data_IF_523473483745
#
_entry.id   IF_523473483745
#
_cell.length_a   1.000
_cell.length_b   1.000
_cell.length_c   1.000
_cell.angle_alpha   90.00
_cell.angle_beta   90.00
_cell.angle_gamma   90.00
#
_symmetry.space_group_name_H-M   'P 1'
#
loop_
_entity.id
_entity.type
_entity.pdbx_description
1 polymer ?
#
# COMPACT_ATOMS: atom_id res chain seq x y z
N UNK A 1 7.58 -13.62 -14.90
CA UNK A 1 6.44 -12.50 -14.69
C UNK A 1 6.30 -13.02 -13.29
N UNK A 2 5.93 -14.44 -13.11
CA UNK A 2 5.32 -14.53 -11.81
C UNK A 2 5.97 -14.04 -10.09
N UNK A 3 7.62 -14.53 -10.25
CA UNK A 3 8.05 -14.00 -8.94
C UNK A 3 7.66 -12.20 -8.76
N UNK A 4 7.89 -11.23 -9.85
CA UNK A 4 7.53 -10.27 -9.95
C UNK A 4 6.67 -8.99 -8.99
N UNK A 5 5.73 -9.89 -9.12
CA UNK A 5 3.88 -9.73 -8.72
C UNK A 5 4.12 -10.37 -7.26
N UNK A 6 4.91 -11.62 -6.46
CA UNK A 6 4.75 -11.60 -5.14
C UNK A 6 5.75 -11.06 -4.61
N UNK A 7 6.64 -10.31 -5.60
CA UNK A 7 7.35 -9.50 -4.77
C UNK A 7 6.66 -8.02 -4.49
N UNK A 8 6.04 -7.64 -5.33
CA UNK A 8 5.42 -6.36 -5.26
C UNK A 8 4.58 -6.89 -3.54
N UNK A 9 3.50 -7.57 -3.80
CA UNK A 9 2.69 -7.97 -2.83
C UNK A 9 3.55 -7.71 -1.18
N UNK A 10 4.98 -8.71 -1.55
CA UNK A 10 5.84 -8.21 0.00
C UNK A 10 6.35 -6.85 0.01
N UNK A 11 6.61 -5.94 -0.96
CA UNK A 11 6.46 -5.16 -0.94
C UNK A 11 5.52 -4.09 -0.22
N UNK A 12 4.49 -4.18 -0.64
CA UNK A 12 3.48 -3.17 -0.05
C UNK A 12 3.35 -3.71 1.76
N UNK A 13 3.21 -5.17 1.93
CA UNK A 13 3.14 -5.67 3.29
C UNK A 13 4.49 -5.11 3.88
N UNK A 14 5.53 -4.89 3.30
CA UNK A 14 6.64 -4.08 3.90
C UNK A 14 6.84 -2.87 4.67
N UNK A 15 5.71 -2.13 3.69
CA UNK A 15 5.17 -0.66 3.79
C UNK A 15 4.42 -0.34 4.98
N UNK A 16 3.76 -1.43 4.88
CA UNK A 16 2.35 -0.97 5.84
C UNK A 16 2.94 -1.88 7.36
N UNK A 17 4.37 -2.27 7.75
CA UNK A 17 4.21 -3.24 8.91
C UNK A 17 4.94 -2.52 9.86
N UNK A 18 5.50 -1.16 9.36
CA UNK A 18 6.05 -0.17 10.45
C UNK A 18 5.34 0.69 11.07
N UNK A 19 3.70 1.27 10.04
CA UNK A 19 3.09 1.64 10.43
C UNK A 19 2.30 1.17 11.91
N UNK A 20 2.11 -0.13 11.68
CA UNK A 20 1.86 -0.81 13.29
C UNK A 20 2.28 -0.84 14.26
N UNK A 21 3.98 -1.34 14.11
CA UNK A 21 4.83 -1.19 15.00
C UNK A 21 5.11 0.38 15.42
N UNK A 22 4.62 1.46 15.03
CA UNK A 22 4.53 3.09 15.16
C UNK A 22 3.55 3.12 15.98
N UNK A 23 2.75 2.77 15.72
CA UNK A 23 1.06 2.95 16.29
C UNK A 23 1.29 2.31 17.75
N UNK A 24 1.85 1.17 18.29
CA UNK A 24 2.20 0.04 18.89
C UNK A 24 3.35 0.91 20.00
N UNK A 25 4.26 1.45 19.51
CA UNK A 25 5.03 2.42 20.00
C UNK A 25 4.77 3.58 21.02
N UNK A 26 3.74 4.75 19.97
CA UNK A 26 2.99 5.68 20.43
C UNK A 26 1.91 5.28 21.53
N UNK A 27 1.30 4.18 21.20
CA UNK A 27 0.48 4.14 22.78
C UNK A 27 1.09 3.51 24.09
N UNK A 28 2.85 3.25 23.64
CA UNK A 28 3.41 2.89 24.95
C UNK A 28 3.71 1.04 24.89
N UNK A 29 3.08 0.32 24.22
CA UNK A 29 3.15 -1.01 24.13
C UNK A 29 4.50 -1.37 23.75
N UNK A 30 5.77 -1.32 23.81
CA UNK A 30 6.43 -1.99 23.41
C UNK A 30 6.93 -3.14 23.80
N UNK A 31 6.89 -3.73 24.89
CA UNK A 31 7.03 -5.23 24.98
C UNK A 31 6.00 -5.69 24.20
N UNK A 32 4.80 -5.77 23.68
CA UNK A 32 4.20 -6.43 23.06
C UNK A 32 4.31 -6.30 21.70
N UNK A 33 4.63 -5.23 20.86
CA UNK A 33 5.51 -4.92 19.74
C UNK A 33 6.48 -6.15 19.23
N UNK A 34 7.85 -5.99 20.91
CA UNK A 34 8.46 -6.95 20.79
C UNK A 34 8.28 -8.82 20.80
N UNK A 35 6.81 -9.19 21.14
CA UNK A 35 6.86 -10.15 21.38
C UNK A 35 6.26 -10.59 20.12
N UNK A 36 5.81 -9.66 19.23
CA UNK A 36 4.95 -9.73 18.04
C UNK A 36 5.92 -10.27 16.97
N UNK A 37 6.93 -8.98 17.27
CA UNK A 37 8.08 -9.01 15.95
C UNK A 37 9.10 -10.19 16.27
N UNK A 38 9.20 -10.83 17.74
CA UNK A 38 9.48 -12.10 17.69
C UNK A 38 8.80 -13.64 17.33
N UNK A 39 7.25 -13.43 17.46
CA UNK A 39 6.58 -14.35 16.88
C UNK A 39 6.60 -14.19 15.44
N UNK A 40 6.69 -13.44 15.15
CA UNK A 40 6.62 -13.04 13.25
C UNK A 40 8.01 -13.80 12.77
N UNK A 41 9.16 -13.52 13.39
CA UNK A 41 10.49 -14.13 13.41
C UNK A 41 10.57 -15.29 13.44
N UNK A 42 9.46 -16.81 14.41
CA UNK A 42 9.76 -17.68 14.30
C UNK A 42 8.91 -18.36 13.05
N UNK A 43 7.68 -17.63 12.92
CA UNK A 43 6.38 -18.19 12.17
C UNK A 43 7.29 -18.09 10.50
N UNK A 44 8.28 -16.94 10.38
CA UNK A 44 8.85 -16.94 8.85
C UNK A 44 9.89 -17.52 9.06
N UNK A 45 10.58 -18.03 10.05
CA UNK A 45 11.69 -19.20 9.88
C UNK A 45 11.55 -20.48 9.84
N UNK A 46 10.31 -20.78 10.49
CA UNK A 46 9.15 -22.20 10.61
C UNK A 46 8.92 -22.55 8.62
N UNK A 47 8.10 -21.44 8.51
CA UNK A 47 6.93 -21.55 7.45
C UNK A 47 8.45 -21.41 6.02
N UNK A 48 9.40 -20.65 5.95
CA UNK A 48 10.30 -20.59 4.84
C UNK A 48 10.94 -21.89 4.64
N UNK A 49 11.57 -22.86 5.48
CA UNK A 49 12.06 -23.88 5.76
C UNK A 49 10.92 -25.20 5.05
N UNK A 50 10.19 -25.18 4.63
CA UNK A 50 9.46 -26.30 4.01
C UNK A 50 8.89 -25.24 2.94
N UNK A 51 8.35 -24.04 2.83
CA UNK A 51 8.34 -23.59 1.56
C UNK A 51 9.02 -23.49 0.24
N UNK A 52 10.35 -23.85 0.53
CA UNK A 52 11.85 -23.71 0.37
C UNK A 52 12.20 -25.28 -0.56
N UNK A 53 11.35 -26.16 0.64
CA UNK A 53 11.86 -27.42 0.25
C UNK A 53 10.39 -27.61 -1.20
N UNK A 54 9.71 -27.11 -1.35
CA UNK A 54 8.40 -27.38 -2.14
C UNK A 54 8.32 -26.49 -2.98
N UNK A 55 8.30 -25.06 -3.25
CA UNK A 55 8.72 -24.38 -3.94
C UNK A 55 9.54 -23.74 -4.36
N UNK A 56 10.69 -23.34 -3.96
CA UNK A 56 12.47 -22.90 -3.92
C UNK A 56 12.82 -21.63 -3.72
N UNK A 57 12.85 -20.48 -4.18
CA UNK A 57 12.71 -19.14 -4.48
C UNK A 57 11.49 -18.41 -3.76
N UNK A 58 10.60 -18.94 -4.65
CA UNK A 58 9.26 -18.58 -4.82
C UNK A 58 8.40 -18.32 -3.29
N UNK A 59 9.25 -19.87 -2.58
CA UNK A 59 8.23 -20.31 -1.52
C UNK A 59 9.14 -19.50 -0.72
N UNK A 60 9.70 -19.14 -0.29
CA UNK A 60 10.40 -17.52 0.90
C UNK A 60 10.08 -16.47 0.52
N UNK A 61 9.46 -15.85 -0.63
CA UNK A 61 8.83 -14.81 -0.39
C UNK A 61 7.22 -15.07 -0.41
N UNK A 62 6.70 -15.80 -0.42
CA UNK A 62 5.80 -16.72 0.19
C UNK A 62 5.38 -16.88 1.69
N UNK A 63 6.59 -17.49 2.16
CA UNK A 63 6.62 -17.25 3.52
C UNK A 63 6.40 -15.84 3.87
N UNK A 64 7.30 -15.11 3.66
CA UNK A 64 7.33 -13.52 4.21
C UNK A 64 6.19 -12.87 3.98
N UNK A 65 5.28 -13.08 3.21
CA UNK A 65 4.04 -12.69 2.78
C UNK A 65 2.82 -13.48 4.09
N UNK A 66 3.31 -14.96 4.84
CA UNK A 66 2.34 -14.85 5.24
C UNK A 66 3.03 -14.19 6.80
N UNK A 67 4.07 -14.38 7.18
CA UNK A 67 4.78 -13.84 8.02
C UNK A 67 4.11 -12.35 8.56
N UNK A 68 4.42 -11.74 6.95
CA UNK A 68 4.33 -9.96 7.41
C UNK A 68 2.47 -10.14 7.68
N UNK A 69 1.93 -10.87 6.88
CA UNK A 69 0.04 -10.78 6.93
C UNK A 69 -0.17 -11.45 8.65
N UNK A 70 0.15 -12.26 9.30
CA UNK A 70 0.23 -12.96 10.51
C UNK A 70 0.60 -11.59 11.86
N UNK A 71 1.83 -10.70 11.78
CA UNK A 71 2.48 -10.11 12.34
C UNK A 71 1.37 -8.86 12.44
N UNK A 72 0.29 -8.15 11.25
CA UNK A 72 0.28 -7.31 10.88
C UNK A 72 -1.70 -7.71 11.77
N UNK A 73 -2.31 -8.85 12.04
CA UNK A 73 -3.19 -9.06 12.78
C UNK A 73 -2.96 -9.25 14.08
N UNK A 74 -1.79 -10.13 14.56
CA UNK A 74 -1.33 -10.01 15.63
C UNK A 74 -1.27 -8.54 16.23
N UNK A 75 -0.96 -7.18 15.99
CA UNK A 75 -0.69 -5.99 16.03
C UNK A 75 -1.91 -5.24 16.05
N UNK A 76 -2.94 -5.50 15.10
CA UNK A 76 -4.11 -5.01 14.88
C UNK A 76 -5.13 -5.60 16.03
N UNK A 77 -5.10 -6.95 16.50
CA UNK A 77 -5.53 -7.63 17.77
C UNK A 77 -5.40 -6.79 19.17
N UNK A 78 -4.23 -6.85 19.24
CA UNK A 78 -3.40 -6.34 20.30
C UNK A 78 -4.07 -4.65 20.54
N UNK A 79 -3.71 -3.90 19.68
CA UNK A 79 -4.74 -2.67 20.10
C UNK A 79 -5.69 -2.33 19.98
N UNK A 80 -6.50 -3.89 19.17
CA UNK A 80 -8.09 -3.41 19.36
C UNK A 80 -8.28 -4.42 20.83
N UNK A 81 -7.75 -5.27 21.58
CA UNK A 81 -8.05 -5.89 22.68
C UNK A 81 -7.83 -4.72 24.15
N UNK A 82 -6.75 -3.73 23.56
CA UNK A 82 -6.43 -2.83 24.74
C UNK A 82 -6.97 -1.76 24.63
N UNK A 83 -7.29 -1.19 23.57
CA UNK A 83 -7.81 0.43 23.17
C UNK A 83 -9.48 0.82 22.44
N UNK A 84 -10.08 -0.69 22.08
CA UNK A 84 -11.36 -0.50 21.96
C UNK A 84 -11.18 0.61 20.30
N UNK A 85 -10.69 0.55 19.11
CA UNK A 85 -9.89 1.38 18.46
C UNK A 85 -11.15 0.96 17.38
N UNK A 86 -12.01 1.62 17.11
CA UNK A 86 -13.02 1.94 16.22
C UNK A 86 -12.39 1.47 15.29
N UNK A 87 -12.29 0.45 14.36
CA UNK A 87 -11.40 0.59 13.07
C UNK A 87 -12.92 0.75 11.60
N UNK A 88 -13.47 1.18 12.21
CA UNK A 88 -14.77 1.68 10.51
C UNK A 88 -13.93 2.55 9.58
N UNK A 89 -13.39 3.55 10.86
CA UNK A 89 -13.04 4.75 9.59
C UNK A 89 -11.50 4.59 9.09
N UNK A 90 -10.32 3.64 9.86
CA UNK A 90 -9.20 3.32 8.59
C UNK A 90 -9.70 2.28 7.88
N UNK A 91 -10.61 1.29 8.17
CA UNK A 91 -10.55 0.17 7.30
C UNK A 91 -11.79 0.75 5.79
N UNK A 92 -12.13 2.20 5.84
CA UNK A 92 -13.27 2.21 4.97
C UNK A 92 -12.25 3.56 4.02
N UNK A 93 -11.01 4.28 4.82
CA UNK A 93 -10.25 4.91 4.07
C UNK A 93 -8.95 4.07 3.26
N UNK A 94 -8.79 2.91 3.72
CA UNK A 94 -8.17 2.14 3.01
C UNK A 94 -8.51 1.15 1.96
N UNK A 95 -9.70 0.90 1.90
CA UNK A 95 -11.04 0.51 0.91
C UNK A 95 -10.91 1.68 -0.66
N UNK A 96 -10.81 2.91 -0.03
CA UNK A 96 -11.25 3.86 -0.85
C UNK A 96 -9.57 4.12 -1.74
N UNK A 97 -8.41 4.12 -1.09
CA UNK A 97 -7.29 4.07 -1.48
C UNK A 97 -7.53 2.81 -2.27
N UNK A 98 -7.36 1.27 -2.08
CA UNK A 98 -7.15 0.42 -3.07
C UNK A 98 -8.62 0.61 -4.41
N UNK A 99 -9.69 1.15 -4.11
CA UNK A 99 -10.44 1.48 -5.45
C UNK A 99 -9.69 2.83 -6.46
N UNK A 100 -9.04 3.78 -5.72
CA UNK A 100 -8.15 4.31 -6.34
C UNK A 100 -6.97 4.21 -7.18
N UNK A 101 -6.30 2.99 -6.51
CA UNK A 101 -5.56 1.81 -7.29
C UNK A 101 -5.72 1.08 -8.20
N UNK A 102 -6.97 0.82 -8.53
CA UNK A 102 -8.18 -0.29 -9.40
C UNK A 102 -8.51 0.84 -10.04
N UNK A 103 -8.72 1.74 -9.96
CA UNK A 103 -9.11 2.80 -10.90
C UNK A 103 -7.58 2.98 -12.10
N UNK A 104 -6.42 3.69 -11.19
CA UNK A 104 -5.31 3.80 -11.76
C UNK A 104 -5.09 2.43 -12.59
N UNK A 105 -5.04 1.41 -12.24
CA UNK A 105 -4.49 0.02 -13.53
C UNK A 105 -5.36 -0.23 -14.39
N UNK A 106 -7.77 0.53 -14.37
CA UNK A 106 -8.27 0.71 -15.55
C UNK A 106 -7.55 1.58 -16.40
N UNK A 107 -7.18 2.39 -15.89
CA UNK A 107 -7.02 3.71 -16.81
C UNK A 107 -5.73 3.13 -17.63
N UNK A 108 -4.68 2.60 -17.06
CA UNK A 108 -3.32 1.80 -17.20
C UNK A 108 -3.89 1.22 -18.66
N UNK A 109 -4.80 0.17 -18.33
CA UNK A 109 -5.32 -0.72 -19.28
C UNK A 109 -5.78 -0.17 -20.29
N UNK A 110 -6.74 1.17 -20.17
CA UNK A 110 -7.28 1.92 -20.81
C UNK A 110 -6.15 2.31 -22.20
N UNK A 111 -5.30 3.23 -21.66
CA UNK A 111 -4.25 3.69 -22.30
C UNK A 111 -3.53 2.35 -23.51
N UNK A 112 -3.22 1.36 -22.77
CA UNK A 112 -2.31 0.16 -23.49
C UNK A 112 -3.71 0.03 -24.36
N UNK A 113 -4.79 -0.48 -24.22
CA UNK A 113 -6.12 -0.51 -25.38
C UNK A 113 -5.64 0.76 -26.89
N UNK A 114 -5.51 2.19 -26.31
CA UNK A 114 -5.26 2.55 -26.90
C UNK A 114 -4.33 2.70 -27.86
N UNK A 115 -3.56 2.17 -28.22
CA UNK A 115 -2.42 2.04 -28.87
C UNK A 115 -1.27 3.21 -27.74
N UNK A 116 -0.90 3.25 -27.11
CA UNK A 116 -0.26 3.92 -25.71
C UNK A 116 0.42 2.75 -25.63
N UNK A 117 0.85 1.41 -25.90
CA UNK A 117 2.14 0.74 -25.28
C UNK A 117 3.42 0.98 -25.44
N UNK A 118 3.58 1.89 -24.27
CA UNK A 118 5.01 2.34 -23.82
C UNK A 118 5.78 1.31 -24.06
N UNK A 119 6.12 0.40 -24.72
CA UNK A 119 7.10 -0.86 -25.35
C UNK A 119 7.21 -1.12 -27.10
N UNK A 120 8.01 -0.66 -27.75
CA UNK A 120 7.67 -1.34 -29.07
C UNK A 120 7.99 -0.01 -30.08
N UNK A 121 8.29 1.17 -29.85
CA UNK A 121 8.78 2.42 -30.56
C UNK A 121 10.24 2.85 -30.16
N UNK A 122 10.58 3.64 -30.58
CA UNK A 122 12.35 4.12 -30.64
C UNK A 122 12.21 4.90 -28.91
N UNK A 123 13.25 4.67 -28.27
CA UNK A 123 13.55 5.41 -26.93
C UNK A 123 12.65 6.62 -26.51
N UNK A 124 12.74 7.15 -27.24
CA UNK A 124 12.15 8.59 -26.86
C UNK A 124 10.34 8.73 -27.05
N UNK A 125 10.25 7.73 -28.21
CA UNK A 125 8.91 7.68 -28.33
C UNK A 125 8.03 6.91 -27.14
N UNK A 126 8.99 5.92 -26.54
CA UNK A 126 8.26 5.38 -25.78
C UNK A 126 8.23 5.95 -24.06
N UNK A 127 9.50 6.71 -24.15
CA UNK A 127 9.15 7.85 -23.22
C UNK A 127 7.88 8.87 -22.73
N UNK A 128 7.39 9.46 -24.19
CA UNK A 128 6.55 10.14 -24.05
C UNK A 128 5.55 9.23 -24.01
N UNK A 129 5.03 8.61 -24.69
CA UNK A 129 4.28 7.47 -23.90
C UNK A 129 3.99 7.30 -22.50
N UNK A 130 4.98 6.43 -22.09
CA UNK A 130 4.94 6.68 -20.75
C UNK A 130 4.96 7.87 -19.55
N UNK A 131 5.24 8.77 -20.31
CA UNK A 131 4.80 10.53 -19.25
C UNK A 131 3.69 11.08 -19.72
N UNK A 132 2.48 10.65 -20.94
CA UNK A 132 1.43 10.95 -20.85
C UNK A 132 0.37 9.69 -20.15
N UNK A 133 0.90 8.50 -20.08
CA UNK A 133 0.18 7.84 -19.49
C UNK A 133 0.41 7.71 -17.99
N UNK A 134 1.48 8.15 -17.14
CA UNK A 134 1.83 8.25 -16.16
C UNK A 134 1.15 9.74 -15.66
N UNK A 135 1.06 10.71 -16.12
CA UNK A 135 -0.10 12.08 -16.23
C UNK A 135 -1.36 11.60 -16.17
N UNK A 136 -1.83 11.05 -17.34
CA UNK A 136 -2.77 10.92 -17.11
C UNK A 136 -3.89 9.79 -15.51
N UNK A 137 -2.64 8.97 -15.77
CA UNK A 137 -2.67 8.43 -14.15
C UNK A 137 -3.17 8.78 -13.37
N UNK A 138 -1.84 9.70 -13.06
CA UNK A 138 -1.71 10.56 -11.60
C UNK A 138 -3.30 11.20 -11.65
N UNK A 139 -3.39 12.29 -12.52
CA UNK A 139 -4.84 13.43 -12.91
C UNK A 139 -5.78 12.23 -12.34
N UNK A 140 -6.16 11.24 -12.91
CA UNK A 140 -7.04 10.15 -12.24
C UNK A 140 -7.19 10.12 -10.76
N UNK A 141 -5.88 9.25 -10.40
CA UNK A 141 -5.54 9.22 -8.70
C UNK A 141 -6.18 10.55 -7.72
N UNK A 142 -5.40 11.32 -8.46
CA UNK A 142 -5.84 12.73 -7.59
C UNK A 142 -7.39 13.31 -7.45
N UNK A 143 -8.07 12.73 -8.97
CA UNK A 143 -9.43 13.22 -8.82
C UNK A 143 -10.10 12.70 -7.84
N UNK A 144 -9.89 11.20 -8.13
CA UNK A 144 -10.65 10.15 -7.14
C UNK A 144 -10.79 10.28 -5.65
N UNK A 145 -9.25 10.58 -5.22
CA UNK A 145 -8.56 11.08 -3.79
C UNK A 145 -9.39 12.30 -3.52
N UNK A 146 -9.65 12.94 -4.46
CA UNK A 146 -9.82 14.40 -4.36
C UNK A 146 -11.64 14.40 -3.91
N UNK A 147 -12.48 13.76 -4.86
CA UNK A 147 -14.18 13.25 -4.44
C UNK A 147 -13.74 12.72 -3.16
N UNK A 148 -13.45 11.62 -2.56
CA UNK A 148 -13.78 10.56 -1.53
C UNK A 148 -12.75 11.82 -0.26
N UNK A 149 -12.11 13.00 -0.31
CA UNK A 149 -11.75 14.58 0.63
C UNK A 149 -11.06 13.04 1.89
N UNK A 150 -10.00 12.31 0.67
CA UNK A 150 -8.54 11.87 2.09
C UNK A 150 -7.92 12.93 2.30
N UNK A 151 -7.21 13.58 1.20
CA UNK A 151 -6.57 14.63 1.65
C UNK A 151 -6.99 15.90 2.11
N UNK A 152 -8.48 16.25 2.44
CA UNK A 152 -8.68 16.90 3.44
C UNK A 152 -8.75 16.70 5.06
N UNK A 153 -9.03 15.38 4.67
CA UNK A 153 -8.93 14.42 6.72
C UNK A 153 -7.84 14.11 7.38
N UNK A 154 -6.98 13.80 6.59
CA UNK A 154 -5.53 13.98 6.54
C UNK A 154 -4.82 14.76 6.79
N UNK A 155 -4.18 15.88 5.62
CA UNK A 155 -3.72 16.87 5.99
C UNK A 155 -4.26 17.89 6.59
N UNK A 156 -5.22 18.25 7.26
CA UNK A 156 -6.07 19.31 7.20
C UNK A 156 -6.35 20.45 6.04
N UNK A 157 -6.04 19.89 5.13
CA UNK A 157 -5.78 21.38 3.46
C UNK A 157 -7.15 21.42 3.54
N UNK A 158 -7.81 22.36 3.83
CA UNK A 158 -9.18 22.97 3.45
C UNK A 158 -8.29 23.67 2.34
N UNK A 159 -8.03 23.06 0.48
CA UNK A 159 -8.40 23.59 -0.27
C UNK A 159 -8.85 25.21 -0.48
N UNK A 160 -10.11 24.99 -0.31
CA UNK A 160 -10.96 25.96 0.19
C UNK A 160 -10.60 27.06 0.35
N UNK A 161 -9.59 27.18 1.79
CA UNK A 161 -9.15 28.42 2.75
C UNK A 161 -8.14 28.55 2.05
N UNK A 162 -7.25 27.79 1.69
CA UNK A 162 -5.57 27.91 0.39
C UNK A 162 -6.12 29.09 -0.68
N UNK A 163 -7.04 28.36 -1.17
CA UNK A 163 -7.43 29.47 -2.58
C UNK A 163 -8.63 30.74 -1.99
N UNK A 164 -8.69 30.63 -1.11
CA UNK A 164 -9.31 31.99 -0.46
C UNK A 164 -8.32 33.01 -0.18
N UNK A 165 -7.38 32.27 0.78
CA UNK A 165 -5.82 33.13 0.81
C UNK A 165 -5.28 33.38 -0.31
N UNK A 166 -4.97 33.02 -0.83
CA UNK A 166 -4.23 33.24 -2.62
C UNK A 166 -4.93 33.98 -2.99
N UNK A 167 -6.25 34.82 -3.00
CA UNK A 167 -7.19 35.37 -3.91
C UNK A 167 -7.26 36.67 -2.64
N UNK A 168 -6.51 36.55 -1.53
CA UNK A 168 -6.59 37.93 -0.34
C UNK A 168 -5.03 37.98 -0.97
N UNK A 169 -4.37 38.76 -1.61
CA UNK A 169 -2.87 38.62 -1.50
C UNK A 169 -2.83 39.08 -3.34
#
# INVERSE_FOLDING_TARGET
ADILSWFSIEAFLNTIGPIFTALLMAVGLRRLNIRNLAIMMVVKFSVAYPLLKYFGYQGVVMSSILAMGIFIILDIYALTSRYKIRWKYTLHKLLVILLAMAALFAVARGCDLIGLKGYGSGRMLSLLQLAVNGSLAMLVYFGITYFFSIPQTILHLDLSRLLKRGRRR
#
